data_IF_324189305301
#
_entry.id   IF_324189305301
#
_cell.length_a   1.000
_cell.length_b   1.000
_cell.length_c   1.000
_cell.angle_alpha   90.00
_cell.angle_beta   90.00
_cell.angle_gamma   90.00
#
_symmetry.space_group_name_H-M   'P 1'
#
loop_
_entity.id
_entity.type
_entity.pdbx_description
1 polymer ?
#
# COMPACT_ATOMS: atom_id res chain seq x y z
N UNK A 1 0.99 -50.98 -31.52
CA UNK A 1 0.99 -49.32 -31.66
C UNK A 1 0.47 -48.27 -30.99
N UNK A 2 -1.03 -48.84 -30.53
CA UNK A 2 -1.49 -48.00 -29.37
C UNK A 2 -0.73 -47.60 -28.20
N UNK A 3 0.29 -48.37 -27.10
CA UNK A 3 0.68 -48.01 -26.29
C UNK A 3 2.00 -46.99 -26.56
N UNK A 4 2.62 -46.88 -27.48
CA UNK A 4 3.45 -46.12 -28.27
C UNK A 4 2.62 -44.77 -28.19
N UNK A 5 1.28 -44.56 -29.07
CA UNK A 5 0.35 -43.34 -29.45
C UNK A 5 0.60 -42.89 -27.87
N UNK A 6 -0.21 -43.58 -26.80
CA UNK A 6 -0.34 -43.33 -25.59
C UNK A 6 1.34 -42.37 -24.95
N UNK A 7 2.05 -42.94 -25.13
CA UNK A 7 3.60 -42.51 -24.72
C UNK A 7 4.00 -40.89 -25.12
N UNK A 8 3.35 -41.10 -26.40
CA UNK A 8 3.59 -39.77 -27.16
C UNK A 8 3.00 -38.50 -26.73
N UNK A 9 1.70 -39.08 -26.51
CA UNK A 9 0.49 -38.64 -25.81
C UNK A 9 0.62 -37.51 -24.79
N UNK A 10 1.26 -38.58 -23.99
CA UNK A 10 1.42 -38.33 -22.29
C UNK A 10 3.05 -37.42 -22.22
N UNK A 11 4.21 -37.32 -22.84
CA UNK A 11 5.14 -36.64 -23.42
C UNK A 11 4.53 -35.67 -24.21
N UNK A 12 3.89 -35.55 -25.02
CA UNK A 12 3.46 -33.74 -25.36
C UNK A 12 2.25 -33.38 -24.66
N UNK A 13 1.84 -33.83 -23.81
CA UNK A 13 1.15 -33.08 -22.28
C UNK A 13 2.01 -32.39 -21.47
N UNK A 14 3.29 -33.23 -21.09
CA UNK A 14 3.98 -32.84 -19.97
C UNK A 14 4.59 -31.54 -20.58
N UNK A 15 5.37 -31.53 -21.86
CA UNK A 15 6.23 -31.30 -22.57
C UNK A 15 5.37 -29.38 -22.64
N UNK A 16 3.56 -29.45 -22.80
CA UNK A 16 3.09 -28.41 -22.98
C UNK A 16 2.67 -27.94 -21.83
N UNK A 17 2.79 -28.42 -20.73
CA UNK A 17 2.27 -27.97 -19.12
C UNK A 17 3.81 -27.32 -18.98
N UNK A 18 4.84 -27.21 -19.14
CA UNK A 18 6.68 -27.14 -18.88
C UNK A 18 6.84 -26.19 -19.78
N UNK A 19 6.22 -26.15 -20.90
CA UNK A 19 6.42 -24.56 -21.87
C UNK A 19 5.38 -23.51 -21.47
N UNK A 20 4.09 -23.63 -21.20
CA UNK A 20 3.65 -22.50 -20.99
C UNK A 20 4.42 -21.51 -20.01
N UNK A 21 4.52 -20.39 -20.35
CA UNK A 21 5.26 -19.11 -19.82
C UNK A 21 4.94 -19.14 -18.36
N UNK A 22 5.80 -19.84 -17.40
CA UNK A 22 5.60 -18.77 -16.06
C UNK A 22 5.42 -17.69 -16.26
N UNK A 23 4.77 -17.08 -16.27
CA UNK A 23 4.23 -14.96 -15.81
C UNK A 23 4.68 -15.04 -14.98
N UNK A 24 6.23 -15.56 -14.40
CA UNK A 24 6.52 -14.64 -12.92
C UNK A 24 6.55 -13.20 -13.20
N UNK A 25 5.37 -12.92 -13.59
CA UNK A 25 5.46 -10.99 -13.46
C UNK A 25 5.78 -10.74 -12.11
N UNK A 26 7.37 -10.32 -11.84
CA UNK A 26 7.96 -9.97 -10.96
C UNK A 26 7.00 -8.43 -11.26
N UNK A 27 6.53 -8.55 -10.11
CA UNK A 27 5.95 -7.39 -9.90
C UNK A 27 6.34 -6.15 -8.90
N UNK A 28 7.00 -5.72 -10.15
CA UNK A 28 8.20 -4.38 -8.82
C UNK A 28 6.95 -3.71 -8.01
N UNK A 29 7.80 -4.07 -6.98
CA UNK A 29 6.57 -3.07 -5.93
C UNK A 29 6.72 -2.14 -6.38
N UNK A 30 5.77 -1.10 -6.49
CA UNK A 30 5.60 0.14 -7.19
C UNK A 30 5.46 0.45 -5.52
N UNK A 31 4.82 0.81 -4.84
CA UNK A 31 4.85 1.07 -3.54
C UNK A 31 6.43 1.73 -2.88
N UNK A 32 7.02 2.74 -2.27
CA UNK A 32 7.84 2.90 -1.59
C UNK A 32 8.08 2.92 -0.26
N UNK A 33 7.06 4.01 0.12
CA UNK A 33 7.10 4.43 1.16
C UNK A 33 5.37 4.83 1.72
N UNK A 34 5.19 4.30 3.10
CA UNK A 34 3.97 4.88 3.52
C UNK A 34 4.31 5.99 4.59
N UNK A 35 3.44 7.16 4.47
CA UNK A 35 3.18 8.13 5.94
C UNK A 35 1.73 8.12 6.44
N UNK A 36 1.51 7.68 7.30
CA UNK A 36 0.48 7.98 7.94
C UNK A 36 0.45 9.08 9.21
N UNK A 37 -0.22 10.20 9.76
CA UNK A 37 -0.61 11.21 10.31
C UNK A 37 -2.10 10.83 10.99
N UNK A 38 -2.27 10.04 12.06
CA UNK A 38 -3.54 9.70 12.83
C UNK A 38 -3.82 11.15 13.99
N UNK A 39 -5.04 11.44 13.96
CA UNK A 39 -5.67 12.79 14.53
C UNK A 39 -6.26 12.16 15.64
N UNK A 40 -6.76 13.20 16.20
CA UNK A 40 -7.56 13.15 17.72
C UNK A 40 -8.71 12.28 17.72
N UNK A 41 -9.40 12.30 16.21
CA UNK A 41 -10.74 11.93 15.99
C UNK A 41 -10.78 10.53 15.54
N UNK A 42 -9.76 10.19 15.33
CA UNK A 42 -9.23 9.12 14.60
C UNK A 42 -9.36 8.64 13.06
N UNK A 43 -9.62 9.94 12.60
CA UNK A 43 -9.13 10.23 11.05
C UNK A 43 -7.54 9.91 10.89
N UNK A 44 -7.60 9.82 9.78
CA UNK A 44 -6.09 9.91 9.17
C UNK A 44 -5.58 10.71 7.98
N UNK A 45 -4.65 10.82 7.88
CA UNK A 45 -3.94 11.63 6.51
C UNK A 45 -2.66 10.68 6.33
N UNK A 46 -3.13 9.84 4.93
CA UNK A 46 -1.88 8.94 4.81
C UNK A 46 -1.74 9.62 3.43
N UNK A 47 -0.20 9.76 2.90
CA UNK A 47 0.93 9.66 2.15
C UNK A 47 1.57 8.70 1.47
N UNK A 48 1.15 8.06 0.69
CA UNK A 48 1.61 7.01 0.06
C UNK A 48 2.53 7.36 -1.55
N UNK A 49 3.75 6.99 -1.14
CA UNK A 49 5.11 7.44 -1.99
C UNK A 49 5.07 5.75 -3.13
N UNK A 50 4.65 6.04 -4.91
CA UNK A 50 5.17 4.80 -6.13
C UNK A 50 5.84 5.42 -6.79
N UNK A 51 6.49 4.19 -7.46
CA UNK A 51 7.26 4.64 -8.32
C UNK A 51 6.60 4.23 -9.70
N UNK A 52 6.92 4.44 -11.06
CA UNK A 52 6.02 4.94 -11.81
C UNK A 52 6.80 4.23 -12.73
N UNK A 53 5.93 2.99 -13.48
CA UNK A 53 7.07 2.22 -14.67
C UNK A 53 6.69 3.79 -15.81
N UNK A 54 7.35 3.02 -16.94
CA UNK A 54 7.30 4.02 -18.13
C UNK A 54 6.53 3.62 -19.45
N UNK A 55 4.84 4.51 -18.37
CA UNK A 55 3.42 3.90 -18.67
C UNK A 55 2.55 5.54 -19.08
N UNK A 56 1.62 5.43 -19.95
CA UNK A 56 0.51 6.75 -19.56
C UNK A 56 0.05 6.51 -18.50
N UNK A 57 -0.11 5.26 -17.90
CA UNK A 57 -1.56 5.41 -16.92
C UNK A 57 -1.16 4.07 -16.25
N UNK A 58 -0.74 4.98 -14.65
CA UNK A 58 -0.58 3.22 -13.64
C UNK A 58 -1.91 3.40 -12.73
N UNK A 59 -1.70 2.18 -12.57
CA UNK A 59 -2.96 2.05 -11.42
C UNK A 59 -2.33 0.94 -10.07
N UNK A 60 -2.43 2.01 -8.97
CA UNK A 60 -1.99 1.67 -7.52
C UNK A 60 -3.30 1.41 -6.53
N UNK A 61 -3.28 0.72 -5.65
CA UNK A 61 -3.96 0.42 -4.65
C UNK A 61 -3.43 0.59 -3.47
N UNK A 62 -4.78 1.53 -3.06
CA UNK A 62 -4.22 2.33 -1.50
C UNK A 62 -4.83 1.36 -0.41
N UNK A 63 -4.09 1.83 0.68
CA UNK A 63 -3.76 0.96 1.97
C UNK A 63 -5.47 0.83 2.36
N UNK A 64 -6.30 1.93 2.22
CA UNK A 64 -7.50 1.86 2.73
C UNK A 64 -8.30 3.24 1.63
N UNK A 65 -9.49 3.67 2.33
CA UNK A 65 -10.90 3.99 1.36
C UNK A 65 -10.52 5.09 1.49
N UNK A 66 -10.47 6.25 0.29
CA UNK A 66 -10.18 7.72 0.56
C UNK A 66 -11.37 8.20 0.81
N UNK A 67 -11.60 9.18 2.24
CA UNK A 67 -12.71 9.98 2.32
C UNK A 67 -13.48 10.83 1.18
N UNK A 68 -14.89 10.37 0.93
CA UNK A 68 -15.78 11.27 -0.52
C UNK A 68 -14.81 11.09 -1.55
N UNK A 69 -14.00 9.93 -1.88
CA UNK A 69 -13.02 9.67 -3.13
C UNK A 69 -11.97 10.70 -3.61
N UNK A 70 -11.68 11.45 -2.66
CA UNK A 70 -11.29 12.81 -2.71
C UNK A 70 -9.49 12.48 -2.35
N UNK A 71 -8.99 12.52 -3.29
CA UNK A 71 -7.49 11.80 -3.51
C UNK A 71 -6.74 13.07 -4.19
N UNK A 72 -5.35 13.52 -3.69
CA UNK A 72 -4.40 14.07 -4.83
C UNK A 72 -2.97 12.90 -4.81
N UNK A 73 -2.80 13.83 -6.33
CA UNK A 73 -1.68 12.58 -6.75
C UNK A 73 -0.58 13.96 -7.55
N UNK A 74 0.52 14.04 -6.98
CA UNK A 74 1.71 15.29 -7.17
C UNK A 74 2.91 14.28 -7.58
N UNK A 75 3.91 15.07 -9.09
CA UNK A 75 4.64 13.77 -9.12
C UNK A 75 5.74 14.67 -8.22
N UNK A 76 6.77 14.12 -8.77
CA UNK A 76 8.22 14.32 -7.72
C UNK A 76 8.85 15.84 -8.16
N UNK A 77 8.06 16.82 -9.63
CA UNK A 77 8.19 18.16 -9.95
C UNK A 77 7.40 19.11 -8.73
N UNK A 78 5.96 18.60 -7.80
CA UNK A 78 5.28 18.78 -7.42
C UNK A 78 3.96 19.26 -8.20
N UNK A 79 3.86 18.83 -9.63
CA UNK A 79 2.73 19.33 -10.48
C UNK A 79 1.95 18.33 -9.86
N UNK A 80 0.20 18.26 -9.68
CA UNK A 80 -0.56 17.77 -10.04
C UNK A 80 -1.40 16.91 -11.15
N UNK A 81 -1.34 15.82 -11.12
CA UNK A 81 -1.32 14.82 -11.66
C UNK A 81 -2.92 14.23 -11.60
N UNK A 82 -3.62 13.93 -12.82
CA UNK A 82 -4.74 13.49 -12.87
C UNK A 82 -5.35 12.31 -12.55
N UNK A 83 -6.49 11.82 -11.31
CA UNK A 83 -6.33 10.72 -11.13
C UNK A 83 -8.21 10.24 -10.82
N UNK A 84 -8.53 9.32 -10.93
CA UNK A 84 -10.03 8.96 -10.89
C UNK A 84 -9.72 7.63 -9.58
N UNK A 85 -10.79 7.64 -8.92
CA UNK A 85 -11.16 6.40 -7.72
C UNK A 85 -12.20 5.57 -8.81
N UNK A 86 -11.40 3.94 -8.77
CA UNK A 86 -12.22 3.51 -9.52
C UNK A 86 -13.18 2.52 -8.60
N UNK A 87 -13.04 1.85 -7.47
CA UNK A 87 -13.14 0.67 -6.89
C UNK A 87 -12.95 0.92 -4.95
N UNK A 88 -12.71 2.23 -4.84
CA UNK A 88 -13.12 2.71 -3.26
C UNK A 88 -11.06 2.59 -3.25
N UNK A 89 -10.52 1.83 -3.44
CA UNK A 89 -9.31 1.75 -3.12
C UNK A 89 -8.21 1.57 -4.33
N UNK A 90 -8.77 1.10 -5.53
CA UNK A 90 -8.36 1.46 -7.10
C UNK A 90 -8.27 2.38 -7.10
N UNK A 91 -6.89 3.31 -7.27
CA UNK A 91 -6.63 4.59 -8.49
C UNK A 91 -5.85 4.29 -9.83
N UNK A 92 -6.77 5.16 -10.47
CA UNK A 92 -6.17 5.25 -11.68
C UNK A 92 -5.31 6.63 -11.78
N UNK A 93 -3.80 6.97 -12.15
CA UNK A 93 -3.58 7.83 -12.04
C UNK A 93 -2.86 8.05 -13.91
N UNK A 94 -3.03 9.33 -14.59
CA UNK A 94 -2.55 9.54 -16.05
C UNK A 94 -1.08 10.10 -15.45
N UNK A 95 -0.02 9.47 -15.92
CA UNK A 95 0.98 9.84 -15.22
C UNK A 95 2.04 10.97 -15.86
N UNK A 96 1.46 11.22 -17.07
CA UNK A 96 2.26 12.24 -18.32
C UNK A 96 3.75 12.37 -18.00
N UNK A 97 4.60 11.15 -17.79
CA UNK A 97 6.12 10.94 -17.63
C UNK A 97 6.47 10.92 -16.44
N UNK A 98 5.66 10.94 -15.35
CA UNK A 98 6.51 11.16 -13.79
C UNK A 98 6.80 9.49 -13.57
N UNK A 99 8.09 9.76 -12.87
CA UNK A 99 8.66 8.55 -12.51
C UNK A 99 8.54 8.19 -10.82
N UNK A 100 8.09 9.29 -10.11
CA UNK A 100 7.52 8.87 -9.05
C UNK A 100 6.27 9.74 -8.39
N UNK A 101 5.41 9.12 -7.99
CA UNK A 101 4.50 10.22 -7.22
C UNK A 101 4.00 9.73 -6.13
N UNK A 102 3.39 10.99 -5.20
CA UNK A 102 2.83 10.86 -4.00
C UNK A 102 1.50 10.96 -3.74
N UNK A 103 0.73 9.63 -3.57
CA UNK A 103 -0.47 10.38 -3.57
C UNK A 103 -1.26 10.34 -1.91
N UNK A 104 -1.76 11.45 -1.78
CA UNK A 104 -2.15 11.62 -0.56
C UNK A 104 -3.70 12.08 -0.07
N UNK A 105 -4.22 11.30 0.62
CA UNK A 105 -5.77 11.39 1.13
C UNK A 105 -6.27 11.42 2.26
N UNK A 106 -7.22 11.33 3.02
CA UNK A 106 -7.91 11.49 4.33
C UNK A 106 -8.43 10.49 4.04
N UNK A 107 -8.67 9.74 5.66
CA UNK A 107 -9.52 8.36 5.54
C UNK A 107 -9.70 7.95 7.38
N UNK A 108 -11.09 8.10 7.26
CA UNK A 108 -11.90 7.08 8.64
C UNK A 108 -11.31 5.50 8.74
N UNK A 109 -11.38 4.82 7.69
CA UNK A 109 -11.27 3.61 7.27
C UNK A 109 -10.00 2.73 8.28
N UNK A 110 -9.03 3.37 8.32
CA UNK A 110 -7.76 2.91 8.78
C UNK A 110 -7.70 2.72 10.53
N UNK A 111 -8.51 3.61 11.03
CA UNK A 111 -8.71 3.29 12.46
C UNK A 111 -9.99 2.76 13.22
N UNK A 112 -10.08 1.76 14.02
CA UNK A 112 -11.73 1.36 14.47
C UNK A 112 -11.54 1.57 16.07
N UNK A 113 -12.75 2.65 16.42
CA UNK A 113 -12.67 2.96 17.68
C UNK A 113 -13.00 1.94 18.88
N UNK A 114 -12.38 1.29 19.55
CA UNK A 114 -12.92 0.28 20.71
C UNK A 114 -14.31 0.94 21.25
N UNK A 115 -15.24 -0.24 21.31
CA UNK A 115 -16.88 -0.17 22.25
C UNK A 115 -16.44 -0.01 23.55
N UNK A 116 -15.24 -0.77 24.31
CA UNK A 116 -14.87 -0.76 25.35
C UNK A 116 -14.62 0.19 26.56
N UNK A 117 -14.00 1.06 25.62
CA UNK A 117 -13.03 2.28 26.23
C UNK A 117 -13.10 2.99 25.34
N UNK A 118 -13.86 4.27 26.23
CA UNK A 118 -14.05 5.81 25.50
C UNK A 118 -12.54 6.61 25.24
N UNK A 119 -12.78 7.00 23.38
CA UNK A 119 -11.01 7.49 23.22
C UNK A 119 -10.17 6.80 23.02
N UNK A 120 -10.52 5.61 22.76
CA UNK A 120 -9.14 4.97 21.92
C UNK A 120 -9.56 4.45 20.87
N UNK A 121 -8.69 3.93 20.23
CA UNK A 121 -8.43 3.38 18.65
C UNK A 121 -7.80 2.33 18.93
N UNK A 122 -7.74 1.55 17.66
CA UNK A 122 -6.85 0.44 16.98
C UNK A 122 -6.76 0.73 15.45
N UNK A 123 -5.58 0.54 15.52
CA UNK A 123 -4.67 0.98 13.87
C UNK A 123 -4.55 0.01 13.32
N UNK A 124 -5.09 -0.55 12.39
CA UNK A 124 -4.77 -2.69 11.73
C UNK A 124 -4.49 -1.94 10.28
N UNK A 125 -2.86 -2.03 9.53
CA UNK A 125 -2.56 -1.85 8.75
C UNK A 125 -1.62 -3.17 8.46
N UNK A 126 -1.55 -3.71 7.11
CA UNK A 126 -0.19 -4.76 6.80
C UNK A 126 0.57 -3.87 5.87
N UNK A 127 1.97 -3.93 5.97
CA UNK A 127 2.80 -3.24 5.27
C UNK A 127 4.30 -4.10 4.58
N UNK A 128 4.35 -4.17 3.46
CA UNK A 128 5.63 -4.62 2.64
C UNK A 128 6.79 -3.68 2.70
N UNK A 129 6.38 -2.26 2.79
CA UNK A 129 7.77 -1.08 2.72
C UNK A 129 7.86 -0.46 3.80
N UNK A 130 8.66 0.37 3.62
CA UNK A 130 8.63 1.56 4.57
C UNK A 130 7.65 1.99 5.52
N UNK A 131 7.10 2.53 6.62
CA UNK A 131 6.22 2.69 7.26
C UNK A 131 6.62 3.90 8.22
N UNK A 132 5.84 5.09 8.20
CA UNK A 132 6.12 6.24 9.48
C UNK A 132 4.57 6.35 9.73
N UNK A 133 4.70 6.27 10.88
CA UNK A 133 3.20 6.79 11.83
C UNK A 133 3.59 7.96 12.63
N UNK A 134 2.83 8.97 12.42
CA UNK A 134 2.83 9.84 13.30
C UNK A 134 1.55 10.31 14.44
N UNK A 135 1.84 10.01 15.75
CA UNK A 135 0.41 10.07 16.57
C UNK A 135 0.49 11.16 17.07
N UNK A 136 -1.09 11.53 17.59
CA UNK A 136 -1.18 13.18 17.94
C UNK A 136 -0.33 13.32 19.61
N UNK A 137 -0.46 14.55 19.98
CA UNK A 137 0.61 14.50 20.87
C UNK A 137 -0.38 14.09 22.61
N UNK A 138 -1.49 13.80 22.34
CA UNK A 138 -1.95 13.55 23.59
C UNK A 138 -2.11 12.11 24.00
N UNK A 139 -1.95 11.16 22.87
CA UNK A 139 -1.90 9.71 22.56
C UNK A 139 -1.00 8.86 23.22
N UNK A 140 -1.52 8.27 24.32
CA UNK A 140 -0.96 6.62 25.02
C UNK A 140 -1.11 5.76 23.97
N UNK A 141 0.17 5.01 23.70
CA UNK A 141 0.55 4.43 23.28
C UNK A 141 0.02 2.74 24.26
N UNK A 142 -1.02 2.21 24.04
CA UNK A 142 -1.51 0.88 25.12
C UNK A 142 -0.57 0.09 25.04
N UNK A 143 -0.99 -1.14 23.57
CA UNK A 143 -0.81 -1.63 22.57
C UNK A 143 0.05 -1.98 21.53
N UNK A 144 1.07 -2.63 21.15
CA UNK A 144 1.33 -2.50 19.62
C UNK A 144 1.75 -4.15 19.50
N UNK A 145 1.62 -4.64 18.13
CA UNK A 145 1.87 -5.89 18.04
C UNK A 145 3.25 -6.09 17.49
N UNK A 146 3.69 -5.38 16.58
CA UNK A 146 5.32 -5.03 16.21
C UNK A 146 5.87 -4.24 16.49
N UNK A 147 7.04 -4.50 16.90
CA UNK A 147 7.94 -3.10 17.70
C UNK A 147 7.96 -1.98 17.01
N UNK A 148 8.18 -1.04 16.25
CA UNK A 148 9.02 -0.05 15.39
C UNK A 148 10.25 -0.33 15.82
N UNK A 149 11.47 0.12 14.48
CA UNK A 149 12.70 0.14 14.83
C UNK A 149 13.26 1.10 15.50
N UNK A 150 12.18 2.35 15.43
CA UNK A 150 12.68 3.54 16.02
C UNK A 150 11.06 4.57 16.45
N UNK A 151 11.15 5.42 18.04
CA UNK A 151 10.67 6.22 18.30
C UNK A 151 10.96 7.05 18.32
N UNK A 152 10.50 8.43 17.63
CA UNK A 152 11.07 9.81 17.88
C UNK A 152 10.26 10.68 18.20
N UNK A 153 10.77 12.09 18.78
CA UNK A 153 9.81 12.91 19.23
C UNK A 153 9.66 14.36 18.33
N UNK A 154 9.22 14.50 17.15
CA UNK A 154 9.14 15.16 16.55
C UNK A 154 8.16 16.72 16.66
N UNK A 155 8.27 17.85 17.63
CA UNK A 155 7.45 18.84 18.01
C UNK A 155 6.22 17.87 18.92
N UNK A 156 5.72 18.06 18.49
CA UNK A 156 4.07 17.32 19.07
C UNK A 156 3.64 16.10 18.87
N UNK A 157 4.32 15.24 17.94
CA UNK A 157 4.10 14.26 17.36
C UNK A 157 5.17 13.37 18.15
N UNK A 158 4.66 11.43 18.08
CA UNK A 158 5.22 10.31 18.98
C UNK A 158 5.36 9.58 17.18
N UNK A 159 6.54 9.88 16.96
CA UNK A 159 6.90 9.13 15.63
C UNK A 159 7.05 7.52 15.73
N UNK A 160 6.71 7.15 15.36
CA UNK A 160 7.18 5.19 15.01
C UNK A 160 7.18 5.09 13.76
N UNK A 161 8.50 4.79 13.66
CA UNK A 161 9.45 4.17 12.15
C UNK A 161 9.21 2.52 12.54
N UNK A 162 8.68 1.76 10.79
CA UNK A 162 8.74 0.51 10.70
C UNK A 162 9.98 0.38 9.33
N UNK A 163 10.82 0.19 9.47
CA UNK A 163 11.71 0.10 8.26
C UNK A 163 10.50 -1.69 7.74
N UNK A 164 10.90 -2.27 6.13
CA UNK A 164 10.32 -2.65 5.64
C UNK A 164 11.03 -4.30 5.85
N UNK A 165 10.56 -5.24 6.69
CA UNK A 165 11.31 -6.49 7.12
C UNK A 165 10.07 -6.65 8.28
N UNK A 166 8.85 -7.68 7.92
CA UNK A 166 8.89 -9.04 8.58
C UNK A 166 7.31 -9.66 8.39
N UNK A 167 7.19 -10.04 6.89
CA UNK A 167 6.20 -11.32 6.13
C UNK A 167 6.77 -12.42 6.93
N UNK A 168 6.31 -12.81 8.38
CA UNK A 168 6.39 -14.12 8.46
C UNK A 168 5.20 -14.78 8.51
#
# INVERSE_FOLDING_TARGET
MRQVLVILILISLTLAVTYAPQMICLAEELRKAIYITVFSDGSALVSEIFSVPDAITVNVSLISVPFSNVVFVIDENGTFLYSEVINGTLLEVYTYGARIINVTYVTETLTVKEQDVLGTWRLKLQNECPLTIRLPEDAVLLNITLLPDRILKEDKWTVLEFSSANIT
#
